data_IF_028974212525
#
_entry.id   IF_028974212525
#
_cell.length_a   1.000
_cell.length_b   1.000
_cell.length_c   1.000
_cell.angle_alpha   90.00
_cell.angle_beta   90.00
_cell.angle_gamma   90.00
#
_symmetry.space_group_name_H-M   'P 1'
#
loop_
_entity.id
_entity.type
_entity.pdbx_description
1 polymer ?
#
# COMPACT_ATOMS: atom_id res chain seq x y z
N UNK A 1 -19.59 -1.27 -20.93
CA UNK A 1 -20.16 -2.95 -20.80
C UNK A 1 -19.70 -2.67 -19.23
N UNK A 2 -18.13 -2.83 -19.45
CA UNK A 2 -17.44 -3.23 -18.46
C UNK A 2 -17.97 -2.73 -16.85
N UNK A 3 -17.97 -1.10 -17.01
CA UNK A 3 -18.22 -0.62 -15.20
C UNK A 3 -19.67 -1.25 -14.57
N UNK A 4 -20.60 -1.91 -15.55
CA UNK A 4 -21.82 -2.58 -14.93
C UNK A 4 -21.41 -4.04 -14.24
N UNK A 5 -20.25 -4.84 -15.30
CA UNK A 5 -19.89 -5.82 -14.69
C UNK A 5 -19.06 -5.91 -13.26
N UNK A 6 -18.04 -4.73 -13.41
CA UNK A 6 -17.17 -4.31 -12.49
C UNK A 6 -17.98 -3.71 -10.85
N UNK A 7 -19.25 -3.47 -11.45
CA UNK A 7 -20.37 -2.70 -10.51
C UNK A 7 -20.93 -4.08 -9.92
N UNK A 8 -21.29 -5.48 -10.77
CA UNK A 8 -22.06 -6.49 -9.94
C UNK A 8 -20.76 -7.28 -9.48
N UNK A 9 -19.46 -7.34 -9.76
CA UNK A 9 -18.37 -8.03 -9.55
C UNK A 9 -17.92 -7.92 -7.58
N UNK A 10 -18.08 -6.00 -7.87
CA UNK A 10 -17.43 -5.35 -6.44
C UNK A 10 -18.34 -4.83 -5.66
N UNK A 11 -19.82 -4.58 -5.86
CA UNK A 11 -21.28 -3.71 -5.25
C UNK A 11 -21.42 -4.81 -4.28
N UNK A 12 -21.06 -5.45 -4.12
CA UNK A 12 -21.64 -5.95 -2.37
C UNK A 12 -20.73 -5.30 -1.09
N UNK A 13 -21.65 -5.89 0.09
CA UNK A 13 -20.91 -4.95 1.11
C UNK A 13 -19.25 -5.56 1.26
N UNK A 14 -18.55 -4.63 1.45
CA UNK A 14 -17.21 -4.98 1.07
C UNK A 14 -16.84 -6.63 1.85
N UNK A 15 -16.18 -7.19 1.34
CA UNK A 15 -15.97 -8.86 1.80
C UNK A 15 -14.87 -8.30 2.59
N UNK A 16 -14.92 -8.38 3.63
CA UNK A 16 -13.39 -8.49 4.48
C UNK A 16 -12.66 -9.68 4.29
N UNK A 17 -12.46 -10.64 3.38
CA UNK A 17 -11.77 -11.70 3.01
C UNK A 17 -11.05 -11.46 2.55
N UNK A 18 -10.29 -10.17 2.23
CA UNK A 18 -9.08 -10.25 1.27
C UNK A 18 -7.87 -10.35 2.32
N UNK A 19 -7.45 -11.60 2.85
CA UNK A 19 -6.45 -11.57 3.49
C UNK A 19 -4.91 -10.66 3.06
N UNK A 20 -5.04 -9.91 4.34
CA UNK A 20 -3.25 -9.80 4.39
C UNK A 20 -2.33 -9.95 3.40
N UNK A 21 -1.98 -9.57 2.63
CA UNK A 21 -0.52 -9.86 1.66
C UNK A 21 0.34 -9.42 2.35
N UNK A 22 1.49 -10.15 2.85
CA UNK A 22 2.85 -9.14 3.70
C UNK A 22 3.36 -8.47 2.15
N UNK A 23 4.07 -7.19 2.52
CA UNK A 23 4.37 -6.50 1.42
C UNK A 23 5.75 -6.79 0.73
N UNK A 24 6.17 -7.90 1.60
CA UNK A 24 7.56 -8.86 1.25
C UNK A 24 7.43 -10.15 1.09
N UNK A 25 8.31 -10.55 0.48
CA UNK A 25 8.32 -11.86 -0.36
C UNK A 25 8.14 -13.26 0.74
N UNK A 26 8.04 -14.63 0.40
CA UNK A 26 7.67 -15.84 1.40
C UNK A 26 9.74 -16.00 1.80
N UNK A 27 10.64 -15.43 1.00
CA UNK A 27 11.55 -15.20 1.75
C UNK A 27 12.07 -14.88 3.35
N UNK A 28 11.57 -13.43 3.12
CA UNK A 28 11.46 -12.97 4.26
C UNK A 28 10.97 -13.43 5.52
N UNK A 29 9.62 -14.54 5.41
CA UNK A 29 9.10 -14.95 6.18
C UNK A 29 9.69 -16.08 6.68
N UNK A 30 10.42 -16.93 6.09
CA UNK A 30 11.61 -17.75 6.22
C UNK A 30 12.93 -17.76 6.58
N UNK A 31 13.04 -16.75 6.91
CA UNK A 31 14.39 -16.25 8.24
C UNK A 31 14.58 -16.95 9.17
N UNK A 32 15.42 -17.49 9.39
CA UNK A 32 16.01 -17.97 10.56
C UNK A 32 15.94 -16.77 11.93
N UNK A 33 15.21 -17.08 12.71
CA UNK A 33 15.77 -15.86 13.85
C UNK A 33 17.04 -16.35 14.40
N UNK A 34 18.29 -15.68 14.60
CA UNK A 34 19.48 -15.47 15.20
C UNK A 34 18.91 -16.24 16.69
N UNK A 35 19.92 -17.68 17.46
CA UNK A 35 19.50 -18.02 18.66
C UNK A 35 20.03 -16.88 19.63
N UNK A 36 19.44 -16.56 20.23
CA UNK A 36 20.19 -15.21 21.02
C UNK A 36 19.72 -14.08 21.04
N UNK A 37 19.09 -13.73 19.81
CA UNK A 37 18.42 -12.75 19.09
C UNK A 37 17.34 -12.24 20.16
N UNK A 38 17.26 -10.89 20.41
CA UNK A 38 16.42 -10.26 21.59
C UNK A 38 15.64 -9.29 20.39
N UNK A 39 14.43 -9.01 19.91
CA UNK A 39 13.99 -8.04 18.90
C UNK A 39 13.99 -6.86 20.08
N UNK A 40 14.16 -5.45 19.39
CA UNK A 40 14.12 -4.42 20.05
C UNK A 40 13.12 -3.79 20.07
N UNK A 41 13.07 -3.13 21.54
CA UNK A 41 11.85 -2.48 21.84
C UNK A 41 11.76 -1.19 20.84
N UNK A 42 10.42 -0.81 20.31
CA UNK A 42 10.22 -0.17 19.59
C UNK A 42 9.25 0.47 19.62
N UNK A 43 9.07 2.13 19.80
CA UNK A 43 8.00 2.69 19.57
C UNK A 43 7.05 2.68 18.26
N UNK A 44 5.84 2.23 18.28
CA UNK A 44 5.07 1.90 17.36
C UNK A 44 4.84 3.77 16.49
N UNK A 45 5.28 3.89 15.22
CA UNK A 45 5.02 5.11 14.15
C UNK A 45 3.45 4.70 13.59
N UNK A 46 1.98 5.51 13.67
CA UNK A 46 1.36 5.92 13.04
C UNK A 46 1.21 7.33 12.28
N UNK A 47 2.02 7.78 11.67
CA UNK A 47 2.38 8.21 10.77
C UNK A 47 2.29 9.88 11.06
N UNK A 48 2.71 10.27 12.37
CA UNK A 48 2.48 11.59 12.66
C UNK A 48 4.01 11.53 13.26
N UNK A 49 4.46 12.84 13.25
CA UNK A 49 5.35 13.36 13.50
C UNK A 49 6.47 13.16 12.21
N UNK A 50 7.79 13.03 12.67
CA UNK A 50 8.87 13.09 11.63
C UNK A 50 9.25 11.78 10.98
N UNK A 51 8.69 11.45 9.82
CA UNK A 51 9.20 10.28 9.08
C UNK A 51 10.62 9.99 8.86
N UNK A 52 11.76 10.70 8.88
CA UNK A 52 13.19 10.72 8.76
C UNK A 52 13.59 10.08 9.77
N UNK A 53 13.44 11.01 10.67
CA UNK A 53 13.78 10.71 12.28
C UNK A 53 13.23 9.46 12.88
N UNK A 54 12.13 9.07 12.39
CA UNK A 54 11.86 7.59 12.57
C UNK A 54 12.76 6.40 11.87
N UNK A 55 12.60 7.03 10.93
CA UNK A 55 13.70 5.74 9.97
C UNK A 55 15.33 5.90 10.35
N UNK A 56 15.72 6.66 10.80
CA UNK A 56 17.05 7.11 10.64
C UNK A 56 17.12 5.83 12.50
N UNK A 57 16.58 6.58 13.36
CA UNK A 57 15.94 5.79 14.82
C UNK A 57 16.28 4.11 14.57
N UNK A 58 14.87 4.11 13.52
CA UNK A 58 15.13 2.52 13.41
C UNK A 58 16.51 1.79 13.07
N UNK A 59 17.15 2.50 11.99
CA UNK A 59 18.34 1.49 11.59
C UNK A 59 19.07 1.71 12.72
N UNK A 60 19.59 2.62 13.02
CA UNK A 60 20.65 2.52 14.41
C UNK A 60 19.93 1.63 15.69
N UNK A 61 19.20 1.41 16.05
CA UNK A 61 18.60 0.76 16.45
C UNK A 61 18.72 -1.17 16.14
N UNK A 62 18.61 -1.03 15.09
CA UNK A 62 18.60 -2.61 14.34
C UNK A 62 20.22 -3.03 14.18
N UNK A 63 20.82 -1.60 13.36
CA UNK A 63 22.36 -2.14 14.07
C UNK A 63 23.17 -2.74 15.18
N UNK A 64 22.58 -1.57 16.25
CA UNK A 64 23.32 -2.11 17.53
C UNK A 64 22.76 -3.57 17.50
N UNK A 65 21.61 -3.84 17.56
CA UNK A 65 20.96 -5.42 17.14
C UNK A 65 21.70 -6.36 16.37
N UNK A 66 22.61 -5.77 15.56
CA UNK A 66 23.36 -6.75 14.80
C UNK A 66 22.13 -7.45 13.66
N UNK A 67 21.11 -6.36 13.60
CA UNK A 67 20.19 -7.62 12.27
C UNK A 67 20.51 -7.37 10.62
N UNK A 68 20.37 -8.30 10.46
CA UNK A 68 20.52 -8.56 8.69
C UNK A 68 19.18 -7.66 7.91
N UNK A 69 19.53 -7.25 7.00
CA UNK A 69 18.71 -6.49 5.85
C UNK A 69 17.42 -7.21 5.60
N UNK A 70 17.40 -8.42 5.43
CA UNK A 70 15.90 -9.14 5.22
C UNK A 70 15.25 -8.71 6.75
N UNK A 71 15.75 -9.25 7.51
CA UNK A 71 15.34 -9.07 9.20
C UNK A 71 15.11 -7.75 9.24
N UNK A 72 15.53 -6.55 8.69
CA UNK A 72 14.98 -5.10 8.77
C UNK A 72 13.58 -5.00 8.53
N UNK A 73 13.57 -5.93 6.90
CA UNK A 73 12.24 -5.41 6.53
C UNK A 73 11.25 -5.89 7.05
N UNK A 74 11.47 -6.96 7.55
CA UNK A 74 10.61 -7.90 8.74
C UNK A 74 9.78 -6.99 10.32
N UNK A 75 11.26 -6.69 10.61
CA UNK A 75 10.58 -5.52 11.53
C UNK A 75 10.28 -4.42 11.56
N UNK A 76 10.60 -3.80 10.41
CA UNK A 76 10.27 -2.63 10.06
C UNK A 76 8.35 -2.35 10.30
N UNK A 77 7.85 -3.36 9.36
CA UNK A 77 6.28 -3.76 9.27
C UNK A 77 5.89 -3.11 10.46
N UNK A 78 6.71 -4.39 11.65
CA UNK A 78 5.98 -4.25 13.20
C UNK A 78 5.97 -2.90 13.59
N UNK A 79 6.59 -1.92 13.35
CA UNK A 79 6.84 -0.32 14.07
C UNK A 79 5.73 0.26 13.83
N UNK A 80 5.23 0.07 12.24
CA UNK A 80 3.72 0.96 12.03
C UNK A 80 2.68 0.43 12.44
N UNK A 81 1.90 1.62 12.88
CA UNK A 81 0.39 1.25 13.46
C UNK A 81 -0.51 2.01 12.45
N UNK A 82 -1.72 1.84 12.71
CA UNK A 82 -2.90 2.87 12.14
C UNK A 82 -2.49 3.31 10.53
N UNK A 83 -2.64 5.05 10.25
CA UNK A 83 -2.45 5.16 8.86
C UNK A 83 -0.82 4.41 8.58
N UNK A 84 -0.19 4.49 9.79
CA UNK A 84 1.32 4.10 8.69
C UNK A 84 1.38 2.93 8.25
N UNK A 85 0.67 1.87 8.85
CA UNK A 85 0.28 0.35 8.95
C UNK A 85 -0.23 0.21 7.65
N UNK A 86 -1.90 1.17 7.56
CA UNK A 86 -2.32 0.90 6.17
C UNK A 86 -1.56 1.63 5.42
N UNK A 87 -1.08 0.33 4.30
CA UNK A 87 -0.87 0.75 3.31
C UNK A 87 -1.83 1.22 2.46
N UNK A 88 -2.36 2.44 1.87
CA UNK A 88 -3.59 2.65 1.25
C UNK A 88 -3.57 2.26 -0.37
N UNK A 89 -4.10 0.96 0.03
CA UNK A 89 -4.35 0.09 -1.37
C UNK A 89 -5.33 0.86 -1.85
N UNK A 90 -5.40 1.57 -3.24
CA UNK A 90 -6.40 2.01 -3.88
C UNK A 90 -7.11 0.96 -4.46
N UNK A 91 -8.70 0.16 -3.76
CA UNK A 91 -9.87 -0.51 -4.24
C UNK A 91 -10.07 -0.38 -5.82
N UNK A 92 -10.44 -1.32 -6.38
CA UNK A 92 -11.52 -0.88 -7.89
C UNK A 92 -12.40 -0.09 -7.71
N UNK A 93 -13.26 -0.28 -6.84
CA UNK A 93 -14.04 0.84 -6.32
C UNK A 93 -13.68 2.16 -6.41
N UNK A 94 -12.57 2.39 -5.32
CA UNK A 94 -12.01 4.00 -4.87
C UNK A 94 -11.52 4.19 -6.94
N UNK A 95 -10.66 3.29 -7.27
CA UNK A 95 -10.04 3.90 -8.49
C UNK A 95 -11.21 4.07 -10.16
N UNK A 96 -12.21 3.76 -10.03
CA UNK A 96 -13.98 3.32 -10.87
C UNK A 96 -14.69 4.60 -10.36
N UNK A 97 -14.43 5.06 -9.61
CA UNK A 97 -15.32 6.72 -8.66
C UNK A 97 -14.28 7.62 -8.78
N UNK A 98 -12.95 7.67 -9.34
CA UNK A 98 -12.30 8.64 -9.25
C UNK A 98 -12.57 9.80 -10.72
N UNK A 99 -13.05 10.25 -10.39
CA UNK A 99 -13.26 11.47 -12.15
C UNK A 99 -12.93 12.60 -11.59
N UNK A 100 -12.52 13.41 -13.04
CA UNK A 100 -12.07 14.91 -13.53
C UNK A 100 -13.09 15.78 -12.08
N UNK A 101 -12.35 16.52 -11.84
CA UNK A 101 -13.17 17.42 -10.67
C UNK A 101 -12.90 18.99 -11.54
N UNK A 102 -14.41 19.51 -11.12
CA UNK A 102 -14.62 20.54 -11.78
C UNK A 102 -13.68 21.94 -11.61
N UNK A 103 -12.99 22.18 -12.80
CA UNK A 103 -11.88 22.94 -13.62
C UNK A 103 -10.36 22.50 -13.08
N UNK A 104 -10.66 20.96 -12.97
CA UNK A 104 -9.10 20.29 -13.60
C UNK A 104 -9.03 19.76 -14.34
N UNK A 105 -7.57 20.57 -15.15
CA UNK A 105 -7.36 20.05 -16.22
C UNK A 105 -7.18 18.64 -16.34
N UNK A 106 -7.58 18.24 -17.94
CA UNK A 106 -8.01 16.30 -18.25
C UNK A 106 -6.34 16.22 -17.92
N UNK A 107 -5.16 16.62 -17.90
CA UNK A 107 -4.31 16.16 -17.71
C UNK A 107 -3.69 15.64 -16.67
N UNK A 108 -4.28 16.76 -15.51
CA UNK A 108 -4.30 16.69 -14.37
C UNK A 108 -4.65 15.56 -13.62
N UNK A 109 -6.31 15.46 -14.27
CA UNK A 109 -6.86 14.16 -13.62
C UNK A 109 -6.27 12.86 -14.31
N UNK A 110 -5.73 12.60 -15.21
CA UNK A 110 -5.32 11.69 -16.11
C UNK A 110 -3.99 10.87 -15.05
N UNK A 111 -2.89 12.23 -14.68
CA UNK A 111 -1.46 12.10 -13.92
C UNK A 111 -2.41 11.54 -12.57
N UNK A 112 -3.08 11.95 -11.86
CA UNK A 112 -3.86 11.94 -10.61
C UNK A 112 -4.70 10.40 -10.87
N UNK A 113 -4.83 10.29 -11.93
CA UNK A 113 -5.70 8.66 -12.23
C UNK A 113 -4.62 7.64 -11.87
N UNK A 114 -3.62 7.93 -13.02
CA UNK A 114 -2.52 7.12 -12.82
C UNK A 114 -1.63 6.90 -11.88
N UNK A 115 -1.02 8.08 -11.07
CA UNK A 115 -0.72 7.37 -9.71
C UNK A 115 -1.23 6.48 -8.82
N UNK A 116 -2.87 6.74 -8.72
CA UNK A 116 -4.12 5.95 -8.14
C UNK A 116 -3.84 4.56 -8.19
N UNK A 117 -4.11 4.45 -10.10
CA UNK A 117 -4.35 3.33 -10.78
C UNK A 117 -2.72 2.54 -10.33
N UNK A 118 -1.14 2.90 -10.41
CA UNK A 118 0.26 2.44 -9.48
C UNK A 118 -0.45 1.64 -8.51
N UNK A 119 -1.18 2.35 -7.55
CA UNK A 119 -1.36 1.43 -6.06
C UNK A 119 -2.55 0.83 -6.14
N UNK A 120 -2.97 0.67 -6.92
CA UNK A 120 -4.66 -0.43 -7.02
C UNK A 120 -3.62 -1.88 -6.60
N UNK A 121 -4.71 -2.48 -5.73
CA UNK A 121 -4.63 -3.99 -5.37
C UNK A 121 -4.54 -4.80 -6.25
N UNK A 122 -5.43 -4.35 -7.53
CA UNK A 122 -5.79 -5.50 -8.95
C UNK A 122 -4.86 -4.99 -10.01
N UNK A 123 -4.66 -6.45 -10.55
CA UNK A 123 -3.43 -5.95 -11.45
C UNK A 123 -4.46 -5.82 -12.54
N UNK A 124 -4.69 -4.54 -13.19
CA UNK A 124 -5.19 -3.89 -14.10
C UNK A 124 -4.41 -4.10 -15.58
N UNK A 125 -4.91 -4.67 -16.64
CA UNK A 125 -4.75 -4.29 -18.29
C UNK A 125 -4.73 -3.28 -18.37
N UNK A 126 -4.14 -2.93 -19.51
CA UNK A 126 -3.67 -1.50 -20.25
C UNK A 126 -4.89 -1.30 -20.65
N UNK A 127 -6.03 -2.12 -21.39
CA UNK A 127 -6.71 -2.05 -21.89
C UNK A 127 -8.29 -1.44 -20.80
N UNK A 128 -7.82 -2.38 -19.77
CA UNK A 128 -9.17 -2.06 -18.65
C UNK A 128 -8.53 -0.41 -18.15
N UNK A 129 -7.49 -0.33 -18.00
CA UNK A 129 -6.93 0.99 -17.14
C UNK A 129 -7.17 2.55 -18.40
N UNK A 130 -7.33 2.39 -19.25
CA UNK A 130 -7.45 3.05 -20.78
C UNK A 130 -9.30 3.29 -20.20
N UNK A 131 -10.00 2.35 -20.65
CA UNK A 131 -11.32 2.39 -20.57
C UNK A 131 -12.46 2.93 -19.22
N UNK A 132 -11.38 2.87 -17.85
CA UNK A 132 -11.60 3.60 -16.99
C UNK A 132 -11.15 4.67 -16.84
N UNK A 133 -10.19 5.27 -17.00
CA UNK A 133 -9.67 6.25 -17.13
C UNK A 133 -10.68 7.48 -17.77
N UNK A 134 -11.16 7.13 -18.89
CA UNK A 134 -11.54 7.71 -19.58
C UNK A 134 -13.37 7.45 -19.82
N UNK A 135 -13.64 7.00 -18.68
CA UNK A 135 -15.12 7.21 -18.06
C UNK A 135 -15.36 7.99 -16.82
N UNK A 136 -13.97 8.77 -16.05
CA UNK A 136 -14.07 9.97 -15.32
C UNK A 136 -13.56 10.99 -15.90
N UNK A 137 -13.55 11.16 -17.50
CA UNK A 137 -13.50 12.15 -17.85
C UNK A 137 -15.42 13.29 -17.94
N UNK A 138 -14.98 14.64 -17.80
CA UNK A 138 -16.33 14.93 -17.99
C UNK A 138 -16.11 16.55 -18.32
#
# INVERSE_FOLDING_TARGET
>A
MIANSIRAQYGGPPQTSFMYSKPYTKRIDNLRIPLGYQPPKFQQFDGKGNPKKHIAHFVETCENAGSRGDQLVRQFVRRLKGNAFEWHVVSMMELTNTKQRKGEPVIDYINRWRALSLDCKDKLTELSAVEMCTQGIH
#
